data_IF_521736009977
#
_entry.id   IF_521736009977
#
_cell.length_a   1.000
_cell.length_b   1.000
_cell.length_c   1.000
_cell.angle_alpha   90.00
_cell.angle_beta   90.00
_cell.angle_gamma   90.00
#
_symmetry.space_group_name_H-M   'P 1'
#
loop_
_entity.id
_entity.type
_entity.pdbx_description
1 polymer ?
#
# COMPACT_ATOMS: atom_id res chain seq x y z
N UNK A 1 -47.35 -53.37 34.47
CA UNK A 1 -46.33 -52.95 33.38
C UNK A 1 -46.39 -52.30 32.53
N UNK A 2 -47.93 -51.18 32.93
CA UNK A 2 -47.96 -49.71 31.97
C UNK A 2 -46.62 -48.80 32.67
N UNK A 3 -46.70 -48.69 33.84
CA UNK A 3 -45.45 -48.00 34.97
C UNK A 3 -43.82 -48.10 34.01
N UNK A 4 -43.20 -49.93 33.84
CA UNK A 4 -42.61 -49.76 32.66
C UNK A 4 -41.55 -49.14 31.59
N UNK A 5 -43.26 -49.13 31.04
CA UNK A 5 -43.61 -48.61 29.47
C UNK A 5 -42.96 -46.99 29.48
N UNK A 6 -43.56 -46.44 30.28
CA UNK A 6 -43.35 -44.84 30.90
C UNK A 6 -42.07 -44.85 30.58
N UNK A 7 -41.64 -45.81 31.84
CA UNK A 7 -40.05 -44.89 31.50
C UNK A 7 -39.47 -45.56 30.47
N UNK A 8 -39.41 -46.56 29.59
CA UNK A 8 -38.30 -46.70 28.51
C UNK A 8 -39.04 -45.87 27.19
N UNK A 9 -40.02 -44.76 27.47
CA UNK A 9 -40.38 -43.82 26.66
C UNK A 9 -39.53 -43.13 27.16
N UNK A 10 -39.42 -42.09 28.15
CA UNK A 10 -38.92 -41.38 28.77
C UNK A 10 -37.53 -41.33 28.76
N UNK A 11 -36.27 -42.49 29.08
CA UNK A 11 -34.98 -42.73 28.66
C UNK A 11 -34.51 -42.79 26.93
N UNK A 12 -35.56 -43.25 26.08
CA UNK A 12 -35.75 -42.58 25.01
C UNK A 12 -35.61 -41.21 24.28
N UNK A 13 -36.15 -40.60 24.81
CA UNK A 13 -36.59 -39.11 24.35
C UNK A 13 -35.43 -38.32 24.92
N UNK A 14 -34.55 -38.35 26.09
CA UNK A 14 -33.51 -37.84 26.61
C UNK A 14 -32.48 -38.11 25.69
N UNK A 15 -32.07 -39.30 25.25
CA UNK A 15 -31.16 -40.39 24.17
C UNK A 15 -31.16 -39.25 23.20
N UNK A 16 -32.10 -39.33 22.07
CA UNK A 16 -32.41 -38.75 21.14
C UNK A 16 -31.95 -37.14 21.25
N UNK A 17 -32.32 -36.10 22.14
CA UNK A 17 -32.36 -35.00 22.18
C UNK A 17 -30.58 -34.56 22.45
N UNK A 18 -30.22 -35.25 23.15
CA UNK A 18 -28.73 -35.30 22.85
C UNK A 18 -27.91 -35.45 21.95
N UNK A 19 -28.24 -36.55 21.29
CA UNK A 19 -27.78 -36.18 19.59
C UNK A 19 -28.12 -35.44 18.57
N UNK A 20 -29.42 -35.23 18.60
CA UNK A 20 -29.76 -33.52 18.08
C UNK A 20 -28.76 -32.54 18.28
N UNK A 21 -28.61 -31.94 19.74
CA UNK A 21 -27.80 -31.02 20.32
C UNK A 21 -26.20 -31.30 20.47
N UNK A 22 -25.78 -32.48 20.07
CA UNK A 22 -24.22 -32.51 19.45
C UNK A 22 -24.16 -32.31 18.23
N UNK A 23 -25.24 -32.86 17.35
CA UNK A 23 -25.53 -32.51 15.77
C UNK A 23 -25.32 -30.74 15.38
N UNK A 24 -26.25 -29.88 16.20
CA UNK A 24 -26.46 -28.53 16.09
C UNK A 24 -24.68 -27.93 16.41
N UNK A 25 -24.38 -28.31 17.96
CA UNK A 25 -22.91 -27.79 18.73
C UNK A 25 -21.72 -27.90 16.76
N UNK A 26 -21.83 -29.16 16.55
CA UNK A 26 -20.99 -29.39 15.57
C UNK A 26 -21.20 -28.30 14.23
N UNK A 27 -22.55 -28.24 14.10
CA UNK A 27 -23.11 -27.36 13.08
C UNK A 27 -22.68 -25.98 12.85
N UNK A 28 -23.21 -25.48 14.20
CA UNK A 28 -22.53 -24.09 14.67
C UNK A 28 -21.02 -23.66 14.52
N UNK A 29 -20.87 -24.89 15.33
CA UNK A 29 -18.92 -24.67 14.90
C UNK A 29 -18.04 -24.52 14.01
N UNK A 30 -18.92 -25.66 13.04
CA UNK A 30 -18.31 -25.65 11.66
C UNK A 30 -18.71 -23.90 10.65
N UNK A 31 -19.45 -23.59 11.02
CA UNK A 31 -19.91 -22.03 10.76
C UNK A 31 -19.15 -21.07 10.88
N UNK A 32 -19.05 -21.09 11.92
CA UNK A 32 -18.06 -20.72 13.03
C UNK A 32 -16.56 -20.83 12.31
N UNK A 33 -15.92 -22.03 12.40
CA UNK A 33 -15.04 -21.95 11.73
C UNK A 33 -14.31 -21.38 10.51
N UNK A 34 -15.62 -22.12 9.61
CA UNK A 34 -15.27 -21.43 8.13
C UNK A 34 -15.43 -19.89 7.79
N UNK A 35 -15.94 -19.38 8.75
CA UNK A 35 -15.96 -17.82 9.16
C UNK A 35 -14.53 -17.01 9.09
N UNK A 36 -14.05 -18.00 10.15
CA UNK A 36 -12.87 -17.34 10.83
C UNK A 36 -11.84 -18.04 9.37
N UNK A 37 -11.81 -18.56 8.97
CA UNK A 37 -10.38 -19.08 7.93
C UNK A 37 -10.44 -18.38 6.59
N UNK A 38 -12.15 -17.79 6.59
CA UNK A 38 -12.51 -16.65 5.51
C UNK A 38 -11.07 -15.45 6.01
N UNK A 39 -11.66 -14.76 7.48
CA UNK A 39 -10.89 -13.57 7.45
C UNK A 39 -9.62 -13.83 7.91
N UNK A 40 -8.94 -14.89 8.09
CA UNK A 40 -7.30 -15.14 8.58
C UNK A 40 -7.18 -14.78 7.07
N UNK A 41 -6.89 -15.64 5.62
CA UNK A 41 -7.09 -15.47 4.51
C UNK A 41 -6.84 -13.91 4.02
N UNK A 42 -7.63 -13.17 4.51
CA UNK A 42 -8.21 -12.12 4.24
C UNK A 42 -6.79 -11.23 4.79
N UNK A 43 -6.87 -11.62 6.15
CA UNK A 43 -5.82 -10.47 7.13
C UNK A 43 -4.34 -11.07 6.38
N UNK A 44 -3.61 -12.10 6.46
CA UNK A 44 -2.81 -12.25 5.48
C UNK A 44 -2.52 -10.96 4.21
N UNK A 45 -3.81 -11.21 3.18
CA UNK A 45 -3.33 -10.29 1.98
C UNK A 45 -3.20 -8.54 2.61
N UNK A 46 -3.87 -8.42 3.70
CA UNK A 46 -3.99 -6.89 4.30
C UNK A 46 -2.72 -6.95 4.60
N UNK A 47 -2.06 -7.46 5.28
CA UNK A 47 -0.97 -7.62 5.96
C UNK A 47 0.19 -6.80 4.78
N UNK A 48 0.54 -8.05 3.78
CA UNK A 48 1.31 -8.28 2.64
C UNK A 48 1.17 -6.75 2.07
N UNK A 49 -0.06 -6.56 1.51
CA UNK A 49 -0.27 -5.17 0.85
C UNK A 49 0.42 -3.77 2.04
N UNK A 50 -0.25 -3.72 3.00
CA UNK A 50 0.49 -3.05 4.00
C UNK A 50 2.06 -3.10 4.11
N UNK A 51 1.92 -4.02 3.75
CA UNK A 51 4.16 -3.92 4.29
C UNK A 51 4.60 -3.42 2.58
N UNK A 52 4.14 -4.09 1.58
CA UNK A 52 4.20 -3.13 0.23
C UNK A 52 4.40 -2.08 -0.16
N UNK A 53 2.87 -1.34 0.93
CA UNK A 53 2.64 0.44 0.51
C UNK A 53 3.57 0.98 1.41
N UNK A 54 4.33 0.36 2.65
CA UNK A 54 4.92 0.62 3.41
C UNK A 54 6.50 0.96 2.98
N UNK A 55 6.96 0.22 2.22
CA UNK A 55 8.23 -0.10 1.71
C UNK A 55 8.52 1.05 0.40
N UNK A 56 7.28 1.25 -0.49
CA UNK A 56 7.04 1.72 -1.43
C UNK A 56 7.06 3.31 -1.35
N UNK A 57 6.84 3.17 -0.18
CA UNK A 57 6.81 4.85 0.53
C UNK A 57 8.04 5.25 1.06
N UNK A 58 8.75 4.30 1.69
CA UNK A 58 10.12 4.36 1.94
C UNK A 58 11.02 4.91 1.49
N UNK A 59 11.03 3.98 0.01
CA UNK A 59 11.51 4.17 -1.16
C UNK A 59 11.41 6.03 -2.12
N UNK A 60 10.12 5.96 -2.05
CA UNK A 60 9.53 6.98 -2.69
C UNK A 60 10.31 8.20 -1.48
N UNK A 61 10.03 8.31 0.35
CA UNK A 61 10.81 9.07 0.90
C UNK A 61 12.23 9.39 0.77
N UNK A 62 12.72 8.49 0.83
CA UNK A 62 14.31 8.69 0.48
C UNK A 62 14.80 8.89 -0.85
N UNK A 63 13.90 9.03 -2.00
CA UNK A 63 14.51 9.50 -3.24
C UNK A 63 14.15 11.28 -2.85
N UNK A 64 12.82 11.45 -2.53
CA UNK A 64 12.58 12.94 -1.86
C UNK A 64 13.80 13.56 -1.34
N UNK A 65 14.11 13.24 0.03
CA UNK A 65 14.96 13.35 0.59
C UNK A 65 16.88 13.38 -0.33
N UNK A 66 16.98 12.88 -0.84
CA UNK A 66 18.20 12.58 -2.03
C UNK A 66 18.32 13.76 -2.69
N UNK A 67 16.88 14.19 -3.41
CA UNK A 67 16.58 15.37 -4.57
C UNK A 67 16.65 16.77 -3.25
N UNK A 68 16.09 16.83 -2.39
CA UNK A 68 16.00 17.80 -1.35
C UNK A 68 17.49 17.90 -1.04
N UNK A 69 18.31 16.67 -0.48
CA UNK A 69 19.58 17.09 -0.35
C UNK A 69 20.83 17.55 -1.67
N UNK A 70 20.19 17.46 -2.99
CA UNK A 70 21.02 18.32 -4.06
C UNK A 70 20.45 19.33 -4.17
N UNK A 71 19.22 19.70 -3.61
CA UNK A 71 19.16 21.05 -3.76
C UNK A 71 19.62 22.47 -2.60
N UNK A 72 20.42 21.43 -1.67
CA UNK A 72 21.26 22.02 -0.31
C UNK A 72 22.51 21.99 -0.94
N UNK A 73 22.53 21.18 -2.07
CA UNK A 73 23.93 21.41 -1.76
C UNK A 73 24.96 21.68 -3.54
N UNK A 74 23.90 22.02 -4.41
CA UNK A 74 24.14 22.27 -5.99
C UNK A 74 22.99 22.82 -6.38
N UNK A 75 23.56 23.79 -7.03
CA UNK A 75 22.32 24.25 -8.20
C UNK A 75 21.85 23.26 -9.17
N UNK A 76 20.69 23.62 -9.75
CA UNK A 76 19.49 22.63 -10.42
C UNK A 76 20.37 22.21 -11.86
N UNK A 77 20.96 22.57 -12.60
CA UNK A 77 21.46 22.65 -13.69
C UNK A 77 22.66 21.52 -13.08
N UNK A 78 23.66 21.20 -12.52
CA UNK A 78 24.64 20.92 -11.87
C UNK A 78 23.94 19.55 -10.86
N UNK A 79 22.63 19.38 -10.76
CA UNK A 79 22.13 18.69 -10.15
C UNK A 79 21.77 17.36 -10.74
N UNK A 80 21.15 17.83 -12.04
CA UNK A 80 20.42 17.09 -13.06
C UNK A 80 22.02 16.42 -13.49
N UNK A 81 22.72 16.90 -13.94
CA UNK A 81 23.77 16.82 -14.54
C UNK A 81 24.09 15.49 -14.06
N UNK A 82 24.64 15.32 -12.63
CA UNK A 82 24.88 14.39 -11.64
C UNK A 82 24.04 13.23 -11.61
N UNK A 83 22.56 13.10 -11.98
CA UNK A 83 21.59 12.17 -12.19
C UNK A 83 21.51 11.80 -12.96
N UNK A 84 22.29 12.65 -14.53
CA UNK A 84 22.24 11.98 -15.96
C UNK A 84 21.17 12.37 -16.41
N UNK A 85 20.53 13.74 -16.32
CA UNK A 85 18.98 14.20 -17.03
C UNK A 85 19.07 15.00 -17.58
N UNK A 86 18.45 14.96 -18.79
CA UNK A 86 18.99 16.12 -19.56
C UNK A 86 17.13 16.82 -19.59
N UNK A 87 17.10 17.84 -19.80
CA UNK A 87 16.34 18.83 -19.99
C UNK A 87 16.17 19.47 -21.12
N UNK A 88 15.68 18.65 -22.10
CA UNK A 88 15.94 19.10 -23.38
C UNK A 88 15.53 20.22 -23.98
N UNK A 89 14.05 20.99 -23.21
CA UNK A 89 13.94 21.96 -23.49
C UNK A 89 14.04 23.44 -22.74
N UNK A 90 14.88 23.54 -21.38
CA UNK A 90 15.28 24.01 -21.13
C UNK A 90 14.33 24.74 -20.13
N UNK A 91 13.28 24.59 -20.10
CA UNK A 91 11.86 24.78 -19.19
C UNK A 91 11.99 24.31 -17.75
N UNK A 92 12.98 23.56 -17.04
CA UNK A 92 13.09 22.98 -15.89
C UNK A 92 12.26 22.20 -15.82
N UNK A 93 11.40 21.23 -16.74
CA UNK A 93 10.56 20.27 -16.40
C UNK A 93 11.72 18.98 -16.74
N UNK A 94 11.57 18.22 -16.24
CA UNK A 94 12.66 16.71 -16.25
C UNK A 94 11.66 15.71 -15.68
N UNK A 95 12.28 14.59 -16.55
CA UNK A 95 11.20 12.91 -15.99
C UNK A 95 12.45 12.50 -15.98
N UNK A 96 12.65 11.53 -15.35
CA UNK A 96 13.57 10.06 -15.59
C UNK A 96 12.78 8.82 -14.49
N UNK A 97 13.28 7.97 -15.20
CA UNK A 97 12.82 6.67 -14.42
C UNK A 97 14.19 5.74 -13.88
N UNK A 98 14.25 5.47 -12.51
CA UNK A 98 15.05 4.10 -12.11
C UNK A 98 14.52 2.99 -11.36
N UNK A 99 15.64 1.85 -11.50
CA UNK A 99 14.73 0.53 -10.88
C UNK A 99 15.75 0.20 -9.55
N UNK A 100 14.80 0.45 -8.66
CA UNK A 100 15.64 0.35 -6.71
C UNK A 100 14.74 -1.37 -6.40
N UNK A 101 15.55 -1.85 -6.13
CA UNK A 101 15.28 -2.82 -5.57
C UNK A 101 13.99 -4.26 -6.47
N UNK A 102 14.44 -3.80 -8.04
CA UNK A 102 13.37 -4.23 -8.45
C UNK A 102 12.12 -3.97 -8.89
N UNK A 103 12.01 -2.66 -8.02
CA UNK A 103 10.77 -1.94 -8.65
C UNK A 103 11.41 -0.27 -8.86
N UNK A 104 10.08 -0.23 -10.27
CA UNK A 104 10.32 1.08 -10.86
C UNK A 104 9.98 1.94 -10.26
N UNK A 105 11.19 3.17 -10.26
CA UNK A 105 10.66 4.79 -9.69
C UNK A 105 10.83 5.57 -11.10
N UNK A 106 9.52 6.38 -10.96
CA UNK A 106 9.93 7.63 -11.66
C UNK A 106 10.16 8.88 -10.61
N UNK A 107 10.47 9.79 -11.08
CA UNK A 107 10.65 10.90 -10.51
C UNK A 107 10.43 11.75 -11.89
N UNK A 108 9.63 12.84 -11.22
CA UNK A 108 9.08 13.86 -12.22
C UNK A 108 9.54 14.91 -11.55
N UNK A 109 10.20 16.44 -12.06
CA UNK A 109 10.24 17.41 -11.56
C UNK A 109 9.91 19.04 -12.31
N UNK A 110 9.59 19.74 -12.41
CA UNK A 110 8.72 20.84 -12.62
C UNK A 110 8.29 22.38 -11.84
N UNK A 111 8.90 23.55 -12.44
CA UNK A 111 9.10 25.16 -12.23
C UNK A 111 7.38 24.44 -11.61
N UNK A 112 7.29 25.13 -10.12
CA UNK A 112 6.06 25.50 -9.24
C UNK A 112 5.25 26.58 -10.10
N UNK A 113 3.90 26.00 -10.17
CA UNK A 113 2.90 26.85 -10.83
C UNK A 113 1.51 27.00 -10.33
N UNK A 114 1.30 28.37 -9.92
CA UNK A 114 0.11 28.72 -9.07
C UNK A 114 -1.27 28.05 -9.81
N UNK A 115 -2.82 28.33 -8.91
CA UNK A 115 -3.84 27.43 -9.96
C UNK A 115 -4.62 27.77 -11.11
N UNK A 116 -3.71 29.52 -11.40
CA UNK A 116 -3.79 29.70 -12.90
C UNK A 116 -2.78 29.44 -14.27
N UNK A 117 -2.03 28.32 -13.16
CA UNK A 117 -0.67 28.19 -14.43
C UNK A 117 0.55 29.09 -14.31
N UNK A 118 0.44 30.05 -13.72
CA UNK A 118 1.13 31.10 -13.75
C UNK A 118 2.83 30.55 -12.55
N UNK A 119 3.74 30.79 -13.42
CA UNK A 119 5.20 30.59 -12.50
C UNK A 119 5.38 30.94 -11.50
N UNK A 120 5.58 30.41 -10.15
CA UNK A 120 5.04 31.08 -8.93
C UNK A 120 6.88 31.72 -8.49
N UNK A 121 8.02 30.90 -9.09
CA UNK A 121 9.09 31.66 -8.52
C UNK A 121 9.20 30.02 -9.73
N UNK A 122 11.23 30.22 -10.36
CA UNK A 122 11.40 29.99 -11.57
C UNK A 122 12.58 28.60 -10.79
N UNK A 123 12.81 29.31 -9.15
CA UNK A 123 13.79 28.57 -7.93
C UNK A 123 13.01 27.40 -7.42
N UNK A 124 11.60 27.46 -7.36
CA UNK A 124 10.60 26.44 -6.61
C UNK A 124 10.38 25.55 -7.83
N UNK A 125 10.49 24.08 -7.28
CA UNK A 125 9.94 23.11 -7.93
C UNK A 125 9.47 22.31 -7.67
N UNK A 126 8.63 21.63 -8.58
CA UNK A 126 7.16 20.34 -7.88
C UNK A 126 7.94 19.19 -8.10
N UNK A 127 8.36 18.58 -7.06
CA UNK A 127 9.17 17.09 -7.08
C UNK A 127 7.97 16.10 -6.95
N UNK A 128 7.86 14.84 -7.75
CA UNK A 128 6.73 13.93 -7.58
C UNK A 128 7.72 12.98 -8.13
N UNK A 129 7.10 11.74 -7.03
CA UNK A 129 8.31 10.26 -6.76
C UNK A 129 6.92 9.42 -6.84
N UNK A 130 7.02 8.61 -7.71
CA UNK A 130 5.94 7.32 -7.93
C UNK A 130 7.20 6.19 -8.00
N UNK A 131 6.45 4.56 -7.04
CA UNK A 131 6.99 4.14 -6.97
C UNK A 131 5.98 2.73 -7.89
N UNK A 132 6.34 1.95 -8.48
CA UNK A 132 5.53 0.85 -9.26
C UNK A 132 6.21 -0.16 -9.14
N UNK A 133 5.47 -1.14 -8.89
CA UNK A 133 5.79 -2.76 -9.07
C UNK A 133 6.11 -3.21 -10.49
N UNK A 134 6.52 -4.63 -10.35
CA UNK A 134 6.81 -4.70 -11.51
C UNK A 134 5.88 -4.90 -12.55
N UNK A 135 4.40 -5.18 -12.26
CA UNK A 135 3.13 -5.55 -13.29
C UNK A 135 2.57 -3.84 -13.51
N UNK A 136 3.91 -2.81 -12.93
CA UNK A 136 3.14 -1.59 -13.54
C UNK A 136 2.27 -0.67 -13.02
N UNK A 137 2.00 -1.09 -11.60
CA UNK A 137 1.14 -0.72 -10.65
C UNK A 137 1.43 0.07 -9.54
N UNK A 138 0.88 1.70 -9.17
CA UNK A 138 1.40 2.17 -8.42
C UNK A 138 1.27 1.69 -7.30
N UNK A 139 2.42 1.74 -6.52
CA UNK A 139 2.30 1.14 -4.94
C UNK A 139 2.63 2.82 -3.75
N UNK A 140 3.46 3.28 -3.85
CA UNK A 140 3.63 4.59 -3.19
C UNK A 140 3.79 5.58 -4.64
N UNK A 141 3.47 7.10 -3.70
CA UNK A 141 3.71 8.00 -4.48
C UNK A 141 4.51 9.45 -3.11
N UNK A 142 4.84 10.26 -3.26
CA UNK A 142 5.49 11.40 -2.82
C UNK A 142 5.49 12.48 -3.40
N UNK A 143 4.88 13.60 -3.04
CA UNK A 143 4.79 15.26 -3.70
C UNK A 143 5.32 16.22 -2.90
N UNK A 144 6.36 17.43 -3.01
CA UNK A 144 7.10 18.29 -2.28
C UNK A 144 7.48 19.24 -3.11
N UNK A 145 7.01 20.63 -2.70
CA UNK A 145 7.97 21.70 -3.72
C UNK A 145 9.22 21.90 -2.63
N UNK A 146 10.24 22.12 -3.73
CA UNK A 146 11.88 22.09 -3.38
C UNK A 146 12.27 23.31 -3.71
N UNK A 147 12.90 23.98 -3.05
CA UNK A 147 13.66 25.94 -3.03
C UNK A 147 14.82 25.33 -3.61
N UNK A 148 15.39 25.14 -5.01
CA UNK A 148 16.83 25.41 -5.53
C UNK A 148 17.73 26.63 -4.88
N UNK A 149 18.64 26.70 -4.00
CA UNK A 149 19.44 27.85 -3.84
C UNK A 149 20.76 27.77 -4.86
N UNK A 150 21.00 28.76 -5.20
CA UNK A 150 22.36 29.54 -6.56
C UNK A 150 23.19 28.32 -6.26
#
# INVERSE_FOLDING_TARGET
MLRFQRQQTLMKEEKAMTLVEVLVSIMILSIIVVTFLTFFIQSRKTVNLSDDISDATYTAQTEVEYIYHLSETKDFDTALNDLKVNDPDGDGEVQFTKEVDGEKVEVTMSTAKDSNGNVIDDKLKNVLVKVYDQSNKLKGQMETKILWEE
#
